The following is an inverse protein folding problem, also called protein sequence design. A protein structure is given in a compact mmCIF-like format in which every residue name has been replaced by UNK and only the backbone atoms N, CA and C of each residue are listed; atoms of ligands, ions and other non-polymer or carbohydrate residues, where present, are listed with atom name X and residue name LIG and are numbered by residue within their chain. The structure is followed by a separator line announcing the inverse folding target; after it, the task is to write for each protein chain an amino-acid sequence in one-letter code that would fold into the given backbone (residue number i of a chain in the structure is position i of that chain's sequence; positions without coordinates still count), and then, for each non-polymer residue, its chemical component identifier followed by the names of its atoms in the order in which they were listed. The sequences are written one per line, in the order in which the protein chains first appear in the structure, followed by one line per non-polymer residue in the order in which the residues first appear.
data_IF_683655371972
#
_entry.id   IF_683655371972
#
_cell.length_a   1.000
_cell.length_b   1.000
_cell.length_c   1.000
_cell.angle_alpha   90.00
_cell.angle_beta   90.00
_cell.angle_gamma   90.00
#
_symmetry.space_group_name_H-M   'P 1'
#
loop_
_entity.id
_entity.type
_entity.pdbx_description
1 polymer ?
#
# COMPACT_ATOMS: atom_id res chain seq x y z
N UNK A 1 -15.51 38.60 -15.09
CA UNK A 1 -15.45 37.65 -15.94
C UNK A 1 -14.70 36.84 -15.62
N UNK A 2 -14.74 35.54 -14.54
CA UNK A 2 -13.93 34.41 -13.96
C UNK A 2 -14.95 33.52 -13.43
N UNK A 3 -15.27 32.53 -14.69
CA UNK A 3 -15.90 31.26 -13.95
C UNK A 3 -15.42 30.34 -14.73
N UNK A 4 -14.53 30.15 -15.44
CA UNK A 4 -13.68 29.20 -15.96
C UNK A 4 -12.95 28.49 -15.78
N UNK A 5 -12.38 28.20 -14.43
CA UNK A 5 -11.08 27.50 -14.05
C UNK A 5 -11.83 26.45 -12.75
N UNK A 6 -12.68 26.28 -12.26
CA UNK A 6 -13.43 26.01 -11.33
C UNK A 6 -14.01 24.56 -11.68
N UNK A 7 -14.80 24.47 -12.48
CA UNK A 7 -15.16 23.36 -13.44
C UNK A 7 -14.50 22.20 -13.60
N UNK A 8 -13.36 22.64 -14.46
CA UNK A 8 -12.29 21.86 -15.11
C UNK A 8 -11.22 21.36 -14.04
N UNK A 9 -11.61 21.59 -13.06
CA UNK A 9 -10.31 21.22 -11.74
C UNK A 9 -11.34 20.12 -10.67
N UNK A 10 -12.65 20.58 -11.17
CA UNK A 10 -13.81 19.68 -10.21
C UNK A 10 -13.80 18.27 -11.19
N UNK A 11 -14.31 18.35 -12.47
CA UNK A 11 -13.97 17.63 -13.53
C UNK A 11 -13.31 16.41 -13.59
N UNK A 12 -11.81 16.86 -13.11
CA UNK A 12 -10.67 16.59 -13.08
C UNK A 12 -10.64 15.88 -11.73
N UNK A 13 -10.82 16.00 -10.69
CA UNK A 13 -11.18 15.39 -8.92
C UNK A 13 -12.08 14.06 -9.23
N UNK A 14 -13.22 14.61 -10.15
CA UNK A 14 -14.04 13.41 -10.28
C UNK A 14 -13.82 12.41 -11.17
N UNK A 15 -12.77 13.21 -11.83
CA UNK A 15 -12.28 11.59 -12.80
C UNK A 15 -11.35 10.88 -12.12
N UNK A 16 -10.61 11.52 -11.21
CA UNK A 16 -9.37 10.76 -10.49
C UNK A 16 -10.16 10.10 -9.17
N UNK A 17 -11.20 10.41 -8.60
CA UNK A 17 -12.24 9.93 -8.06
C UNK A 17 -12.89 8.69 -8.54
N UNK A 18 -13.23 8.70 -9.67
CA UNK A 18 -13.69 7.52 -10.60
C UNK A 18 -12.66 6.59 -10.66
N UNK A 19 -11.70 6.98 -11.38
CA UNK A 19 -10.58 5.74 -11.56
C UNK A 19 -9.78 5.07 -10.27
N UNK A 20 -10.13 6.01 -9.11
CA UNK A 20 -9.64 5.19 -7.49
C UNK A 20 -10.78 4.45 -7.13
N UNK A 21 -12.02 4.65 -7.13
CA UNK A 21 -13.17 3.95 -6.73
C UNK A 21 -13.04 2.31 -7.94
N UNK A 22 -12.53 2.21 -9.17
CA UNK A 22 -12.38 0.76 -9.81
C UNK A 22 -11.67 0.22 -9.25
N UNK A 23 -10.37 1.15 -8.64
CA UNK A 23 -9.24 0.05 -8.27
C UNK A 23 -9.49 -0.13 -6.85
N UNK A 24 -10.64 -0.14 -6.64
CA UNK A 24 -11.03 -0.35 -4.64
C UNK A 24 -11.81 -1.95 -4.59
N UNK A 25 -11.83 -2.48 -5.98
CA UNK A 25 -12.94 -3.46 -5.81
C UNK A 25 -12.39 -4.98 -5.14
N UNK A 26 -11.85 -4.86 -3.91
CA UNK A 26 -11.26 -6.09 -3.51
C UNK A 26 -12.01 -6.33 -1.83
N UNK A 27 -13.21 -6.38 -1.78
CA UNK A 27 -14.24 -5.87 -1.09
C UNK A 27 -14.91 -7.40 -0.73
N UNK A 28 -14.70 -7.99 0.90
CA UNK A 28 -15.19 -8.73 1.36
C UNK A 28 -16.67 -9.51 0.61
N UNK A 29 -16.74 -11.36 0.23
CA UNK A 29 -17.87 -11.70 0.55
C UNK A 29 -17.08 -13.34 -0.07
N UNK A 30 -17.62 -14.77 0.59
CA UNK A 30 -17.70 -15.60 0.87
C UNK A 30 -16.16 -16.27 1.37
N UNK A 31 -15.19 -15.87 2.07
CA UNK A 31 -14.77 -16.09 3.22
C UNK A 31 -13.04 -16.62 2.50
N UNK A 32 -12.32 -15.65 1.17
CA UNK A 32 -11.05 -16.02 0.76
C UNK A 32 -10.98 -14.34 -0.14
N UNK A 33 -10.56 -13.60 0.51
CA UNK A 33 -10.54 -12.34 -0.23
C UNK A 33 -8.55 -11.81 -0.15
N UNK A 34 -8.38 -11.98 -1.58
CA UNK A 34 -7.30 -11.10 -1.59
C UNK A 34 -7.36 -10.72 -3.09
N UNK A 35 -6.97 -9.23 -3.54
CA UNK A 35 -5.58 -8.83 -4.47
C UNK A 35 -5.94 -7.49 -4.82
N UNK A 36 -5.21 -6.36 -4.01
CA UNK A 36 -4.66 -5.39 -3.93
C UNK A 36 -3.00 -5.63 -3.58
N UNK A 37 -2.54 -6.88 -3.37
CA UNK A 37 -2.17 -7.37 -1.96
C UNK A 37 -0.79 -7.99 -2.49
N UNK A 38 0.42 -7.87 -2.47
CA UNK A 38 0.99 -8.45 -2.52
C UNK A 38 2.91 -7.79 -2.17
N UNK A 39 3.12 -6.39 -2.45
CA UNK A 39 4.09 -5.88 -2.14
C UNK A 39 3.91 -4.33 -1.54
N UNK A 40 4.47 -3.96 -0.32
CA UNK A 40 4.17 -2.90 0.62
C UNK A 40 5.51 -2.11 1.10
N UNK A 41 5.64 -0.71 1.48
CA UNK A 41 6.68 -0.40 2.41
C UNK A 41 6.57 -0.44 3.44
N UNK A 42 7.92 -0.87 3.99
CA UNK A 42 7.81 -0.59 5.42
C UNK A 42 6.49 0.26 5.73
N UNK A 43 6.49 1.42 5.86
CA UNK A 43 6.16 2.14 6.64
C UNK A 43 4.16 1.95 6.23
N UNK A 44 3.97 1.45 5.02
CA UNK A 44 2.62 1.20 4.61
C UNK A 44 2.52 -0.01 5.20
N UNK A 45 3.08 -1.16 5.43
CA UNK A 45 3.10 -2.27 5.83
C UNK A 45 2.60 -2.04 7.82
N UNK A 46 3.36 -1.46 8.20
CA UNK A 46 3.23 -0.90 9.60
C UNK A 46 2.06 0.05 10.11
N UNK A 47 1.34 0.84 9.13
CA UNK A 47 -0.27 1.06 8.99
C UNK A 47 -1.08 0.61 8.56
N UNK A 48 -0.95 -0.76 7.88
CA UNK A 48 -1.55 -1.66 7.36
C UNK A 48 -2.31 -3.03 8.57
N UNK A 49 -0.90 -3.12 9.58
CA UNK A 49 -1.34 -3.82 10.35
C UNK A 49 -0.92 -3.22 11.94
N UNK A 50 -1.05 -2.09 11.98
CA UNK A 50 -1.00 -0.97 13.12
C UNK A 50 -0.14 -1.20 14.20
N UNK A 51 1.05 -1.47 13.39
CA UNK A 51 2.17 -1.46 14.11
C UNK A 51 2.88 0.02 14.23
N UNK A 52 3.07 0.19 15.58
CA UNK A 52 3.44 1.83 15.99
C UNK A 52 4.70 1.95 15.92
N UNK A 53 5.51 1.10 15.26
CA UNK A 53 7.13 1.70 14.74
C UNK A 53 7.46 0.53 13.62
N UNK A 54 8.20 1.28 12.21
CA UNK A 54 8.63 0.64 11.35
C UNK A 54 10.39 0.01 11.55
N UNK A 55 10.78 0.41 12.67
CA UNK A 55 12.07 -0.57 13.18
C UNK A 55 11.84 -1.70 13.92
N UNK A 56 10.52 -2.35 14.41
CA UNK A 56 9.92 -3.50 14.88
C UNK A 56 10.03 -4.49 13.57
N UNK A 57 9.83 -3.85 12.30
CA UNK A 57 9.14 -4.61 11.11
C UNK A 57 10.78 -4.83 10.53
N UNK A 58 11.56 -3.91 10.57
CA UNK A 58 13.49 -3.96 10.46
C UNK A 58 13.88 -5.32 11.06
N UNK A 59 13.54 -5.30 12.32
CA UNK A 59 13.97 -6.06 13.21
C UNK A 59 13.30 -7.77 13.27
N UNK A 60 12.19 -7.83 12.70
CA UNK A 60 11.52 -8.73 12.40
C UNK A 60 11.88 -9.25 10.92
N UNK A 61 12.54 -8.57 10.17
CA UNK A 61 13.43 -9.06 8.75
C UNK A 61 14.96 -9.58 9.10
N UNK A 62 15.60 -8.94 10.17
CA UNK A 62 16.30 -9.73 10.42
C UNK A 62 16.42 -10.89 11.35
N UNK A 63 15.08 -11.21 12.22
CA UNK A 63 15.07 -11.97 12.99
C UNK A 63 14.58 -13.45 11.86
N UNK A 64 14.14 -13.38 10.96
CA UNK A 64 13.70 -13.98 9.79
C UNK A 64 11.91 -14.15 10.36
N UNK A 65 11.25 -13.67 11.51
CA UNK A 65 9.48 -13.63 11.48
C UNK A 65 9.14 -12.79 9.66
N UNK A 66 9.94 -11.92 9.15
CA UNK A 66 9.28 -11.97 7.80
C UNK A 66 10.49 -12.25 7.02
N UNK A 67 10.15 -13.60 6.19
CA UNK A 67 11.27 -14.94 5.34
C UNK A 67 11.17 -13.83 4.31
N UNK A 68 12.80 -14.09 3.38
CA UNK A 68 13.49 -13.10 2.83
C UNK A 68 12.65 -13.19 1.68
N UNK A 69 11.97 -14.29 1.34
CA UNK A 69 11.00 -14.49 -0.15
C UNK A 69 9.63 -13.79 -0.19
N UNK A 70 9.60 -12.93 1.22
CA UNK A 70 8.41 -11.60 1.59
C UNK A 70 9.11 -10.29 1.75
N UNK A 71 10.23 -10.12 1.22
CA UNK A 71 10.90 -8.81 0.99
C UNK A 71 11.86 -8.85 0.01
N UNK A 72 11.46 -7.69 -0.85
CA UNK A 72 11.99 -6.81 -1.48
C UNK A 72 13.04 -6.06 -1.81
N UNK A 73 13.97 -5.68 -1.76
CA UNK A 73 14.68 -4.62 -2.11
C UNK A 73 14.91 -4.30 -3.48
N UNK A 74 14.68 -2.42 -3.51
CA UNK A 74 14.91 -1.81 -4.97
C UNK A 74 16.66 -0.98 -3.84
N UNK A 75 17.17 -1.52 -4.95
CA UNK A 75 18.72 -0.62 -5.09
C UNK A 75 18.59 0.36 -5.79
N UNK A 76 17.91 0.53 -6.80
CA UNK A 76 17.53 1.69 -7.73
C UNK A 76 17.16 2.86 -7.04
N UNK A 77 16.57 2.74 -6.33
CA UNK A 77 15.87 3.74 -5.19
C UNK A 77 16.28 3.65 -3.50
N UNK A 78 17.36 3.60 -3.38
CA UNK A 78 17.98 4.16 -2.24
C UNK A 78 17.72 3.05 -1.24
N UNK A 79 18.30 1.41 -2.16
CA UNK A 79 17.97 0.41 -0.81
C UNK A 79 15.91 0.21 -0.63
N UNK A 80 15.25 0.65 -1.17
CA UNK A 80 14.05 0.77 -0.73
C UNK A 80 13.38 -0.45 -0.19
N UNK A 81 13.24 -1.06 0.87
CA UNK A 81 12.44 -2.30 1.31
C UNK A 81 10.97 -2.42 0.89
N UNK A 82 10.45 -3.19 -0.11
CA UNK A 82 9.13 -3.77 0.36
C UNK A 82 8.82 -5.50 0.57
N UNK A 83 7.62 -5.10 1.32
CA UNK A 83 7.41 -6.37 1.99
C UNK A 83 6.17 -7.23 1.69
N UNK A 84 5.62 -8.02 1.62
CA UNK A 84 4.71 -8.57 1.06
C UNK A 84 3.57 -8.37 2.36
N UNK A 85 2.30 -8.34 2.26
CA UNK A 85 1.27 -7.42 2.77
C UNK A 85 0.29 -8.94 2.99
N UNK A 86 1.26 -9.38 3.82
CA UNK A 86 0.49 -10.74 4.68
C UNK A 86 0.87 -10.31 6.43
N UNK A 87 0.27 -10.84 7.27
CA UNK A 87 0.47 -10.70 8.84
C UNK A 87 1.36 -11.69 8.69
N UNK A 88 2.26 -11.28 9.46
CA UNK A 88 3.58 -12.20 10.43
C UNK A 88 3.47 -12.22 11.81
N UNK A 89 3.47 -13.11 12.41
CA UNK A 89 3.05 -12.88 13.80
C UNK A 89 4.29 -13.99 14.59
#
# INVERSE_FOLDING_TARGET
MAAGNKQTIREFIDEMNASTQEILQHLNDNGINYNLNAWVTIAKYANLFNIGNTSTISSWISQGIIPPENVIEITALNGLKLIKAVAYS
#
